data_IF_017092976338
#
_entry.id   IF_017092976338
#
_cell.length_a   1.000
_cell.length_b   1.000
_cell.length_c   1.000
_cell.angle_alpha   90.00
_cell.angle_beta   90.00
_cell.angle_gamma   90.00
#
_symmetry.space_group_name_H-M   'P 1'
#
loop_
_entity.id
_entity.type
_entity.pdbx_description
1 polymer ?
#
# COMPACT_ATOMS: atom_id res chain seq x y z
N UNK A 1 21.26 -11.65 3.79
CA UNK A 1 20.55 -11.14 4.48
C UNK A 1 20.98 -9.26 4.31
N UNK A 2 19.58 -9.04 4.11
CA UNK A 2 19.77 -7.65 3.36
C UNK A 2 19.44 -6.74 4.81
N UNK A 3 20.49 -5.35 5.34
CA UNK A 3 21.15 -4.80 6.04
C UNK A 3 19.70 -3.56 6.13
N UNK A 4 18.66 -4.00 7.11
CA UNK A 4 17.70 -2.86 6.77
C UNK A 4 17.72 -1.32 6.96
N UNK A 5 18.80 -0.31 6.45
CA UNK A 5 18.95 0.53 6.76
C UNK A 5 17.95 1.31 7.53
N UNK A 6 18.14 1.75 8.75
CA UNK A 6 16.77 2.53 9.36
C UNK A 6 16.91 3.93 8.63
N UNK A 7 15.09 4.47 8.57
CA UNK A 7 15.09 5.50 7.72
C UNK A 7 15.61 6.70 8.83
N UNK A 8 16.65 7.82 7.80
CA UNK A 8 17.01 9.04 8.34
C UNK A 8 15.97 10.12 8.07
N UNK A 9 15.61 10.60 9.36
CA UNK A 9 14.52 11.34 8.96
C UNK A 9 14.48 12.80 8.20
N UNK A 10 15.50 13.07 7.75
CA UNK A 10 16.03 13.86 6.83
C UNK A 10 15.39 13.56 5.26
N UNK A 11 15.04 12.24 5.22
CA UNK A 11 14.49 11.74 3.93
C UNK A 11 13.29 11.21 3.93
N UNK A 12 12.18 11.87 5.15
CA UNK A 12 10.81 11.76 5.32
C UNK A 12 10.15 12.05 3.89
N UNK A 13 10.20 11.26 3.04
CA UNK A 13 9.15 11.40 1.69
C UNK A 13 8.16 11.25 2.34
N UNK A 14 6.92 11.72 2.02
CA UNK A 14 5.09 11.39 2.29
C UNK A 14 4.90 10.69 0.78
N UNK A 15 4.57 9.26 0.85
CA UNK A 15 4.01 8.30 0.06
C UNK A 15 2.78 8.42 -0.07
N UNK A 16 2.15 8.65 -1.02
CA UNK A 16 0.66 8.25 -1.49
C UNK A 16 0.81 6.88 -2.12
N UNK A 17 -0.02 6.15 -1.43
CA UNK A 17 -0.54 5.07 -2.28
C UNK A 17 -1.44 4.89 -3.38
N UNK A 18 -1.27 5.28 -4.86
CA UNK A 18 -1.80 5.50 -5.64
C UNK A 18 -2.63 4.66 -5.75
N UNK A 19 -2.90 3.23 -6.16
CA UNK A 19 -3.19 2.21 -6.84
C UNK A 19 -2.60 0.42 -5.67
N UNK A 20 -3.57 0.20 -5.77
CA UNK A 20 -3.29 -1.62 -5.58
C UNK A 20 -3.65 -2.29 -6.67
N UNK A 21 -3.19 -2.78 -7.70
CA UNK A 21 -3.54 -3.99 -8.68
C UNK A 21 -3.76 -5.21 -7.69
N UNK A 22 -5.10 -5.97 -8.19
CA UNK A 22 -6.21 -6.85 -7.82
C UNK A 22 -5.66 -7.00 -6.53
N UNK A 23 -6.53 -6.56 -5.91
CA UNK A 23 -6.04 -6.63 -4.06
C UNK A 23 -7.52 -8.01 -3.59
N UNK A 24 -7.01 -8.93 -3.55
CA UNK A 24 -7.72 -9.74 -3.58
C UNK A 24 -8.40 -10.75 -2.21
N UNK A 25 -7.20 -9.66 -1.16
CA UNK A 25 -7.62 -9.83 0.42
C UNK A 25 -8.56 -8.20 0.62
N UNK A 26 -8.47 -7.52 -0.46
CA UNK A 26 -9.07 -6.28 0.16
C UNK A 26 -10.82 -6.76 0.16
N UNK A 27 -11.61 -6.09 1.43
CA UNK A 27 -12.91 -6.11 1.79
C UNK A 27 -13.52 -4.45 2.11
N UNK A 28 -14.75 -4.70 1.05
CA UNK A 28 -15.15 -3.33 1.11
C UNK A 28 -15.93 -3.18 2.50
N UNK A 29 -15.42 -2.06 3.11
CA UNK A 29 -16.46 -1.83 4.21
C UNK A 29 -17.59 -0.78 4.05
N UNK A 30 -17.86 -0.08 3.17
CA UNK A 30 -18.84 0.59 2.96
C UNK A 30 -20.29 1.41 3.53
N UNK A 31 -20.55 -0.54 3.19
CA UNK A 31 -21.89 -1.10 4.21
C UNK A 31 -22.10 -1.40 5.40
N UNK A 32 -20.53 -1.09 6.58
CA UNK A 32 -20.72 -1.23 7.85
C UNK A 32 -19.70 0.83 8.20
N UNK A 33 -19.23 1.43 7.57
CA UNK A 33 -18.86 2.85 8.16
C UNK A 33 -19.61 3.99 7.89
N UNK A 34 -19.04 4.02 9.52
CA UNK A 34 -19.67 5.56 9.31
C UNK A 34 -19.99 7.10 8.21
N UNK A 35 -18.90 6.55 6.74
CA UNK A 35 -18.85 7.61 6.07
C UNK A 35 -18.78 6.75 4.82
N UNK A 36 -19.69 5.87 4.37
CA UNK A 36 -19.60 4.91 3.45
C UNK A 36 -19.03 5.85 1.79
N UNK A 37 -19.41 6.94 1.52
CA UNK A 37 -18.77 7.81 0.95
C UNK A 37 -17.05 7.75 0.41
N UNK A 38 -16.94 7.74 1.14
CA UNK A 38 -15.32 7.35 1.67
C UNK A 38 -14.21 6.23 0.59
N UNK A 39 -15.32 5.59 0.20
CA UNK A 39 -15.25 4.50 -0.41
C UNK A 39 -14.14 3.49 0.68
N UNK A 40 -13.76 3.30 1.84
CA UNK A 40 -13.15 2.52 2.57
C UNK A 40 -12.76 0.66 1.81
N UNK A 41 -11.42 0.22 1.89
CA UNK A 41 -11.15 -1.12 1.70
C UNK A 41 -10.36 -1.35 3.01
N UNK A 42 -10.46 -2.18 3.68
CA UNK A 42 -10.06 -2.73 4.33
C UNK A 42 -9.12 -4.42 4.22
N UNK A 43 -8.19 -3.58 4.45
CA UNK A 43 -6.88 -5.39 4.14
C UNK A 43 -6.39 -6.27 5.19
N UNK A 44 -6.47 -7.23 5.21
CA UNK A 44 -6.37 -8.04 6.40
C UNK A 44 -4.83 -8.25 6.46
N UNK A 45 -4.28 -7.94 8.18
CA UNK A 45 -3.13 -7.66 8.72
C UNK A 45 -2.27 -9.04 8.15
N UNK A 46 -1.18 -8.26 7.81
CA UNK A 46 0.10 -9.00 7.07
C UNK A 46 -0.11 -9.60 5.79
N UNK A 47 -0.88 -8.71 5.15
CA UNK A 47 -0.78 -8.78 3.76
C UNK A 47 0.70 -7.86 3.66
N UNK A 48 1.10 -8.84 2.10
CA UNK A 48 2.60 -8.17 1.84
C UNK A 48 2.34 -7.62 0.17
N UNK A 49 2.92 -6.86 0.30
CA UNK A 49 2.72 -5.98 -1.39
C UNK A 49 4.24 -5.84 -1.66
N UNK A 50 4.22 -5.91 -2.91
CA UNK A 50 5.95 -5.31 -3.79
C UNK A 50 5.52 -4.03 -4.59
N UNK A 51 6.39 -3.12 -4.14
CA UNK A 51 6.71 -2.05 -4.75
C UNK A 51 7.26 -2.32 -6.48
N UNK A 52 5.93 -1.60 -7.58
CA UNK A 52 6.40 -2.12 -8.46
C UNK A 52 6.91 -1.03 -9.66
N UNK A 53 6.57 0.38 -9.34
CA UNK A 53 6.92 1.46 -9.62
C UNK A 53 6.56 2.65 -8.28
N UNK A 54 7.80 3.81 -8.90
CA UNK A 54 7.81 5.00 -7.78
C UNK A 54 8.02 5.54 -8.56
N UNK A 55 7.14 7.08 -8.93
CA UNK A 55 7.26 8.39 -9.24
C UNK A 55 7.42 8.94 -8.19
N UNK A 56 8.56 10.44 -8.28
CA UNK A 56 9.39 10.91 -7.39
C UNK A 56 9.72 12.45 -8.35
N UNK A 57 8.56 12.58 -9.52
CA UNK A 57 8.72 13.76 -10.15
C UNK A 57 7.50 14.93 -9.55
N UNK A 58 6.96 14.59 -9.03
CA UNK A 58 5.65 15.50 -8.01
C UNK A 58 6.49 15.95 -6.83
N UNK A 59 5.67 16.73 -6.29
CA UNK A 59 5.95 17.53 -4.66
C UNK A 59 5.57 16.28 -3.48
N UNK A 60 4.83 15.29 -4.18
CA UNK A 60 4.58 13.84 -3.15
C UNK A 60 4.98 12.72 -3.80
N UNK A 61 5.61 11.91 -3.55
CA UNK A 61 6.43 10.40 -3.99
C UNK A 61 4.70 9.53 -4.04
N UNK A 62 4.53 9.02 -5.51
CA UNK A 62 3.72 7.81 -6.28
C UNK A 62 4.07 6.90 -6.16
N UNK A 63 3.07 5.63 -5.44
CA UNK A 63 4.24 4.27 -5.50
C UNK A 63 2.95 3.48 -5.74
N UNK A 64 2.88 2.33 -6.84
CA UNK A 64 2.31 1.61 -7.28
C UNK A 64 2.48 0.07 -6.56
N UNK A 65 1.73 -0.61 -5.89
CA UNK A 65 2.00 -1.58 -5.14
C UNK A 65 1.03 -3.15 -6.01
N UNK A 66 1.36 -4.10 -6.10
CA UNK A 66 1.49 -5.48 -6.61
C UNK A 66 1.46 -6.28 -5.34
N UNK A 67 0.09 -6.45 -4.28
CA UNK A 67 -0.54 -7.69 -3.71
C UNK A 67 0.42 -8.68 -3.94
N UNK A 68 0.79 -8.95 -2.98
CA UNK A 68 1.78 -10.53 -3.17
C UNK A 68 0.68 -11.70 -2.24
N UNK A 69 0.37 -12.89 -3.49
CA UNK A 69 -0.75 -13.93 -2.78
C UNK A 69 0.50 -14.76 -2.55
N UNK A 70 0.48 -15.63 -1.13
CA UNK A 70 1.47 -16.25 -0.55
C UNK A 70 1.30 -17.84 -1.76
N UNK A 71 2.33 -17.97 -2.20
CA UNK A 71 2.55 -18.78 -3.26
C UNK A 71 2.31 -20.37 -2.41
N UNK A 72 1.25 -21.10 -2.40
CA UNK A 72 1.32 -22.42 -1.36
C UNK A 72 2.51 -23.23 -1.90
N UNK A 73 3.65 -23.59 -1.01
CA UNK A 73 4.55 -24.21 -1.44
C UNK A 73 4.62 -25.37 -1.67
#
# INVERSE_FOLDING_TARGET
>A
FAHREQPRLECVRIIIVYLIVDPKSGLDISSISEYPDEEEVLMVPGTCFKVTHVDKSGPVCEAHLRQLVPTDE
#
